data_IF_769520041349
#
_entry.id   IF_769520041349
#
_cell.length_a   1.000
_cell.length_b   1.000
_cell.length_c   1.000
_cell.angle_alpha   90.00
_cell.angle_beta   90.00
_cell.angle_gamma   90.00
#
_symmetry.space_group_name_H-M   'P 1'
#
loop_
_entity.id
_entity.type
_entity.pdbx_description
1 polymer ?
#
# COMPACT_ATOMS: atom_id res chain seq x y z
N UNK A 1 -12.24 -8.18 -4.98
CA UNK A 1 -11.94 -10.07 -4.96
C UNK A 1 -10.20 -10.66 -4.34
N UNK A 2 -9.16 -9.67 -4.83
CA UNK A 2 -7.75 -9.86 -4.90
C UNK A 2 -7.04 -9.92 -3.62
N UNK A 3 -7.64 -9.49 -2.44
CA UNK A 3 -6.96 -9.11 -1.30
C UNK A 3 -7.50 -10.95 -0.62
N UNK A 4 -8.53 -11.25 -0.70
CA UNK A 4 -8.75 -12.62 -0.15
C UNK A 4 -7.71 -13.50 -0.59
N UNK A 5 -7.85 -14.24 -1.75
CA UNK A 5 -6.47 -14.60 -2.88
C UNK A 5 -5.50 -14.70 -2.01
N UNK A 6 -4.71 -13.42 -1.67
CA UNK A 6 -3.34 -13.26 -1.07
C UNK A 6 -3.71 -13.57 0.01
N UNK A 7 -4.66 -13.09 0.99
CA UNK A 7 -4.83 -13.93 2.54
C UNK A 7 -4.67 -15.70 2.57
N UNK A 8 -5.77 -16.20 1.79
CA UNK A 8 -5.58 -17.49 1.51
C UNK A 8 -4.12 -17.97 1.13
N UNK A 9 -3.49 -17.51 0.33
CA UNK A 9 -1.90 -18.00 0.12
C UNK A 9 -1.11 -17.47 1.20
N UNK A 10 -0.97 -16.48 1.91
CA UNK A 10 -0.24 -16.17 3.06
C UNK A 10 -0.54 -17.31 4.63
N UNK A 11 -1.88 -17.40 4.50
CA UNK A 11 -2.50 -18.52 5.11
C UNK A 11 -1.90 -20.12 4.80
N UNK A 12 -1.58 -20.22 3.97
CA UNK A 12 -1.69 -21.79 3.55
C UNK A 12 -0.39 -21.80 3.70
N UNK A 13 0.76 -21.56 3.41
CA UNK A 13 1.78 -20.87 3.01
C UNK A 13 2.90 -21.06 4.25
N UNK A 14 1.87 -20.40 5.31
CA UNK A 14 2.41 -20.40 6.43
C UNK A 14 2.62 -18.28 7.52
N UNK A 15 1.87 -18.17 8.27
CA UNK A 15 1.75 -17.00 8.77
C UNK A 15 3.43 -16.79 8.69
N UNK A 16 3.92 -15.32 7.68
CA UNK A 16 4.46 -14.92 8.22
C UNK A 16 4.99 -13.90 9.04
N UNK A 17 6.42 -13.09 10.13
CA UNK A 17 6.34 -13.03 10.86
C UNK A 17 6.05 -11.24 9.92
N UNK A 18 6.27 -10.34 9.12
CA UNK A 18 6.31 -9.62 8.71
C UNK A 18 5.92 -9.36 7.18
N UNK A 19 5.09 -8.85 7.15
CA UNK A 19 4.47 -8.30 5.42
C UNK A 19 4.47 -7.16 4.93
N UNK A 20 5.10 -6.97 3.72
CA UNK A 20 5.28 -5.61 2.94
C UNK A 20 4.50 -5.59 2.19
N UNK A 21 3.53 -4.30 1.86
CA UNK A 21 2.78 -4.15 0.61
C UNK A 21 3.05 -2.81 0.13
N UNK A 22 2.78 -2.50 -1.42
CA UNK A 22 3.19 -1.40 -1.75
C UNK A 22 1.77 -1.64 -2.39
N UNK A 23 1.67 0.07 -3.02
CA UNK A 23 0.53 0.51 -3.73
C UNK A 23 -1.18 0.16 -3.02
N UNK A 24 -1.22 0.18 -1.88
CA UNK A 24 -2.46 0.07 -1.07
C UNK A 24 -3.40 1.30 -1.42
N UNK A 25 -4.15 0.61 -1.90
CA UNK A 25 -5.06 2.28 -2.38
C UNK A 25 -6.23 2.09 -1.17
N UNK A 26 -7.46 3.73 -0.65
CA UNK A 26 -8.04 4.11 0.05
C UNK A 26 -8.84 4.91 -0.96
N UNK A 27 -10.03 4.76 -0.88
CA UNK A 27 -10.61 5.62 -1.43
C UNK A 27 -10.52 6.48 -2.70
N UNK A 28 -9.91 5.60 -3.79
CA UNK A 28 -8.97 6.02 -5.28
C UNK A 28 -10.22 5.83 -5.85
N UNK A 29 -10.78 6.53 -7.00
CA UNK A 29 -11.98 5.75 -7.40
C UNK A 29 -11.81 4.95 -8.63
N UNK A 30 -10.84 5.29 -9.34
CA UNK A 30 -9.98 4.77 -10.40
C UNK A 30 -9.43 2.82 -9.99
N UNK A 31 -9.03 2.89 -8.70
CA UNK A 31 -8.69 1.72 -7.97
C UNK A 31 -10.03 0.96 -7.47
N UNK A 32 -10.07 -0.61 -7.53
CA UNK A 32 -10.96 -1.59 -7.14
C UNK A 32 -12.79 -0.22 -6.65
N UNK A 33 -12.82 0.38 -7.52
CA UNK A 33 -14.13 1.13 -7.59
C UNK A 33 -14.28 2.12 -5.98
N UNK A 34 -12.89 2.59 -5.54
CA UNK A 34 -12.28 3.16 -4.77
C UNK A 34 -13.24 2.72 -3.44
N UNK A 35 -12.83 1.59 -3.38
CA UNK A 35 -12.93 0.24 -1.52
C UNK A 35 -11.47 0.69 -0.80
N UNK A 36 -11.56 0.95 0.47
CA UNK A 36 -10.67 1.09 1.88
C UNK A 36 -10.03 -0.26 1.74
N UNK A 37 -9.06 -0.96 0.92
CA UNK A 37 -8.04 -1.94 0.79
C UNK A 37 -7.68 -2.14 2.07
N UNK A 38 -6.99 -0.92 2.49
CA UNK A 38 -6.36 -1.06 4.06
C UNK A 38 -7.24 -1.71 5.67
N UNK A 39 -8.65 -1.14 4.95
CA UNK A 39 -9.37 -1.97 5.86
C UNK A 39 -9.86 -3.59 5.41
N UNK A 40 -9.68 -3.68 4.16
CA UNK A 40 -10.02 -4.85 3.86
C UNK A 40 -9.05 -5.73 4.55
N UNK A 41 -7.82 -5.09 4.52
CA UNK A 41 -6.27 -6.38 4.67
C UNK A 41 -6.54 -6.23 6.28
N UNK A 42 -6.88 -5.50 7.11
CA UNK A 42 -6.89 -5.27 8.04
C UNK A 42 -7.72 -6.51 8.89
N UNK A 43 -8.88 -6.41 8.20
CA UNK A 43 -10.11 -7.72 8.13
C UNK A 43 -9.78 -8.84 8.10
N UNK A 44 -8.52 -9.49 7.13
CA UNK A 44 -7.73 -10.16 7.14
C UNK A 44 -6.54 -11.23 7.60
N UNK A 45 -5.93 -9.75 8.04
CA UNK A 45 -4.67 -10.22 9.19
C UNK A 45 -4.96 -9.51 10.73
N UNK A 46 -5.86 -9.68 11.25
CA UNK A 46 -6.64 -9.03 12.91
C UNK A 46 -5.61 -9.47 13.86
N UNK A 47 -4.87 -10.35 13.67
CA UNK A 47 -3.75 -10.84 14.77
C UNK A 47 -2.34 -10.11 14.45
N UNK A 48 -1.88 -9.32 12.93
CA UNK A 48 -0.93 -8.45 12.55
C UNK A 48 -1.15 -6.72 13.57
N UNK A 49 -0.53 -6.41 13.74
CA UNK A 49 0.01 -4.77 14.08
C UNK A 49 0.36 -4.37 12.90
N UNK A 50 -0.82 -3.18 12.70
CA UNK A 50 -0.51 -2.41 11.04
C UNK A 50 0.36 -1.76 11.37
N UNK A 51 1.01 -1.07 10.39
CA UNK A 51 1.80 0.33 10.31
C UNK A 51 1.57 0.47 8.69
N UNK A 52 1.51 2.13 8.94
CA UNK A 52 0.89 2.55 6.97
C UNK A 52 1.41 4.05 6.89
N UNK A 53 2.55 3.76 5.59
CA UNK A 53 2.75 5.13 5.48
C UNK A 53 1.69 6.25 4.20
N UNK A 54 1.62 6.92 4.16
CA UNK A 54 0.72 7.74 2.78
C UNK A 54 1.62 8.27 1.94
N UNK A 55 1.78 7.78 0.91
CA UNK A 55 2.59 8.63 -0.27
C UNK A 55 2.03 10.12 -1.10
N UNK A 56 0.34 9.54 -1.62
CA UNK A 56 -0.58 10.36 -2.44
C UNK A 56 -1.43 10.98 -1.62
N UNK A 57 -1.76 11.93 -1.79
CA UNK A 57 -3.05 12.33 -0.60
C UNK A 57 -4.15 13.27 -2.13
N UNK A 58 -5.11 12.66 -2.54
CA UNK A 58 -6.09 13.79 -3.19
C UNK A 58 -7.35 13.91 -2.56
N UNK A 59 -7.64 14.97 -2.97
CA UNK A 59 -9.07 15.22 -2.10
C UNK A 59 -10.14 14.25 -2.67
N UNK A 60 -10.17 12.74 -2.70
CA UNK A 60 -11.23 12.32 -3.23
C UNK A 60 -12.65 12.88 -3.29
N UNK A 61 -13.09 11.82 -4.25
CA UNK A 61 -14.44 11.94 -4.69
C UNK A 61 -15.16 11.54 -2.60
N UNK A 62 -16.33 12.61 -2.49
CA UNK A 62 -17.06 12.70 -1.16
C UNK A 62 -16.48 12.67 -0.17
N UNK A 63 -15.43 13.40 -0.27
CA UNK A 63 -15.06 14.31 1.21
C UNK A 63 -14.15 13.28 1.89
N UNK A 64 -13.70 12.10 1.33
CA UNK A 64 -12.47 11.48 2.07
C UNK A 64 -11.36 11.59 1.26
N UNK A 65 -10.29 11.59 2.40
CA UNK A 65 -9.02 11.37 1.84
C UNK A 65 -8.88 10.42 0.75
N UNK A 66 -8.53 10.12 -0.60
CA UNK A 66 -8.02 9.79 -1.56
C UNK A 66 -6.37 9.22 -1.18
N UNK A 67 -6.05 7.92 -0.77
CA UNK A 67 -4.23 7.72 -1.01
C UNK A 67 -4.08 6.91 -0.99
N UNK A 68 -2.81 6.47 -1.20
CA UNK A 68 -1.88 5.41 -1.60
C UNK A 68 -0.85 5.18 -0.65
N UNK A 69 -0.75 3.78 -0.18
CA UNK A 69 -0.06 3.41 1.29
C UNK A 69 1.02 2.23 0.37
N UNK A 70 2.06 2.34 1.60
CA UNK A 70 2.75 1.02 2.05
C UNK A 70 2.14 0.78 3.06
N UNK A 71 1.89 0.02 3.29
CA UNK A 71 1.80 -1.27 4.62
C UNK A 71 2.94 -2.76 5.45
N UNK A 72 3.12 -2.28 6.36
CA UNK A 72 3.89 -3.30 7.11
C UNK A 72 2.98 -4.07 8.21
N UNK A 73 2.62 -4.93 8.13
CA UNK A 73 1.85 -6.09 9.12
C UNK A 73 2.75 -6.65 9.69
N UNK A 74 2.73 -6.49 10.73
CA UNK A 74 3.39 -7.07 11.98
C UNK A 74 3.24 -8.54 13.27
N UNK A 75 3.57 -9.45 13.44
CA UNK A 75 3.26 -10.20 14.20
C UNK A 75 3.45 -10.13 15.66
N UNK A 76 4.63 -9.71 16.02
CA UNK A 76 5.60 -9.00 16.84
C UNK A 76 5.82 -7.66 16.93
N UNK A 77 5.07 -6.81 17.92
CA UNK A 77 5.48 -5.23 17.81
C UNK A 77 6.88 -5.10 17.85
N UNK A 78 7.61 -4.28 16.90
CA UNK A 78 8.60 -3.47 16.69
C UNK A 78 9.06 -2.89 17.58
N UNK A 79 10.41 -2.97 18.21
CA UNK A 79 10.70 -1.80 19.17
C UNK A 79 11.19 -0.40 19.04
N UNK A 80 10.87 -0.20 17.84
CA UNK A 80 11.39 1.05 17.16
C UNK A 80 10.63 1.36 15.45
N UNK A 81 9.42 2.03 15.53
CA UNK A 81 9.38 2.23 14.21
C UNK A 81 9.68 4.01 13.64
N UNK A 82 10.40 3.84 12.19
CA UNK A 82 10.96 4.87 11.79
C UNK A 82 10.09 5.39 10.18
N UNK A 83 9.57 5.99 9.85
CA UNK A 83 8.71 6.84 8.87
C UNK A 83 10.10 7.81 8.09
N UNK A 84 10.89 7.07 7.36
CA UNK A 84 11.88 8.22 6.45
C UNK A 84 10.90 8.22 5.55
N UNK A 85 11.20 9.44 4.56
CA UNK A 85 10.77 9.81 3.37
C UNK A 85 11.91 9.35 2.52
N UNK A 86 11.47 8.10 1.35
CA UNK A 86 12.70 8.28 0.41
C UNK A 86 13.15 9.58 -0.01
N UNK A 87 14.68 9.12 -0.66
CA UNK A 87 15.20 9.91 -1.29
C UNK A 87 14.66 10.62 -2.67
N UNK A 88 14.56 11.45 -3.02
CA UNK A 88 13.39 12.56 -3.77
C UNK A 88 13.84 11.52 -5.40
N UNK A 89 13.11 10.65 -5.95
CA UNK A 89 13.22 9.83 -7.31
C UNK A 89 14.59 10.94 -7.98
N UNK A 90 15.26 9.51 -8.61
CA UNK A 90 16.20 10.13 -9.46
C UNK A 90 15.75 11.04 -10.70
N UNK A 91 16.40 12.95 -10.86
CA UNK A 91 15.73 12.92 -11.67
C UNK A 91 15.58 12.14 -13.02
N UNK A 92 14.60 12.12 -13.96
CA UNK A 92 14.18 11.50 -14.86
C UNK A 92 15.48 11.79 -16.03
N UNK A 93 15.88 10.43 -17.02
CA UNK A 93 17.03 10.53 -17.71
C UNK A 93 16.00 11.42 -18.50
N UNK A 94 16.48 12.43 -19.01
CA UNK A 94 16.30 13.50 -20.54
C UNK A 94 15.80 12.18 -21.16
N UNK A 95 15.07 12.09 -21.54
CA UNK A 95 14.56 11.08 -22.50
C UNK A 95 14.77 11.98 -24.37
N UNK A 96 15.99 12.00 -24.66
CA UNK A 96 16.22 12.22 -26.06
C UNK A 96 15.23 12.07 -26.84
N UNK A 97 13.98 12.97 -27.01
CA UNK A 97 13.14 12.62 -28.08
C UNK A 97 14.11 11.68 -29.52
N UNK A 98 13.61 10.55 -29.71
CA UNK A 98 14.04 10.29 -31.09
C UNK A 98 13.60 11.12 -32.38
N UNK A 99 14.38 11.37 -33.08
CA UNK A 99 13.55 12.29 -34.33
C UNK A 99 13.21 11.48 -35.16
N UNK A 100 11.68 12.11 -35.50
CA UNK A 100 10.56 11.56 -35.80
C UNK A 100 11.09 10.36 -36.79
N UNK A 101 10.33 9.39 -36.94
CA UNK A 101 9.77 8.73 -38.26
C UNK A 101 8.28 8.07 -38.35
#
# INVERSE_FOLDING_TARGET
MIWARIAETVHKDGLPDVLCLQEISRNYPSTDEGADQVKELENLFPDYELFSEHFMTDQGEKKKPANNSELSFNRLSPVQVLHHLLPSPAKPKRQDSCPGR
#
